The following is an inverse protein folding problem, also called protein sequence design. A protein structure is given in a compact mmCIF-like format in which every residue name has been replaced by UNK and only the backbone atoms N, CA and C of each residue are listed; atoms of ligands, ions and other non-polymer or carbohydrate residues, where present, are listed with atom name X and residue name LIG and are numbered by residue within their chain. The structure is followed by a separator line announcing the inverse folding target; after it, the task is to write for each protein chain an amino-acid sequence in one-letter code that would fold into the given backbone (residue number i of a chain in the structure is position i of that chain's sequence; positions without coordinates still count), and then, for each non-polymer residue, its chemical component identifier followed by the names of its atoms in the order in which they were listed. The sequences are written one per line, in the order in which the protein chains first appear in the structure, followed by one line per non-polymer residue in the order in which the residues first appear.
data_IF_156802489943
#
_entry.id   IF_156802489943
#
_cell.length_a   1.000
_cell.length_b   1.000
_cell.length_c   1.000
_cell.angle_alpha   90.00
_cell.angle_beta   90.00
_cell.angle_gamma   90.00
#
_symmetry.space_group_name_H-M   'P 1'
#
loop_
_entity.id
_entity.type
_entity.pdbx_description
1 polymer ?
#
# COMPACT_ATOMS: atom_id res chain seq x y z
N UNK A 1 -9.49 8.71 -6.03
CA UNK A 1 -8.86 9.11 -4.38
C UNK A 1 -8.99 8.12 -3.25
N UNK A 2 -8.60 7.14 -2.90
CA UNK A 2 -8.45 6.81 -1.47
C UNK A 2 -7.99 7.16 -0.47
N UNK A 3 -8.75 7.09 0.73
CA UNK A 3 -8.16 7.70 1.78
C UNK A 3 -7.68 8.91 1.95
N UNK A 4 -8.07 9.86 1.57
CA UNK A 4 -8.00 11.06 1.12
C UNK A 4 -6.43 11.45 0.57
N UNK A 5 -5.85 10.86 -0.47
CA UNK A 5 -4.71 10.57 -0.59
C UNK A 5 -3.04 10.51 0.33
N UNK A 6 -4.30 9.66 1.33
CA UNK A 6 -3.43 9.15 2.49
C UNK A 6 -2.54 7.87 1.49
N UNK A 7 -3.21 7.19 0.88
CA UNK A 7 -2.90 5.50 0.52
C UNK A 7 -2.37 5.59 -1.13
N UNK A 8 -0.88 5.56 -0.25
CA UNK A 8 0.28 6.04 -1.45
C UNK A 8 0.27 5.07 -2.34
N UNK A 9 0.28 4.89 -3.92
CA UNK A 9 0.47 3.82 -4.98
C UNK A 9 1.99 4.08 -5.27
N UNK A 10 2.11 5.56 -5.19
CA UNK A 10 3.64 5.96 -6.25
C UNK A 10 4.21 6.88 -5.58
N UNK A 11 4.89 6.41 -4.97
CA UNK A 11 5.92 8.17 -4.04
C UNK A 11 6.64 9.29 -4.73
N UNK A 12 6.79 8.46 -6.74
CA UNK A 12 6.95 9.10 -7.49
C UNK A 12 6.42 10.37 -8.18
N UNK A 13 5.11 10.00 -8.12
CA UNK A 13 4.08 10.84 -8.98
C UNK A 13 2.99 11.55 -8.60
N UNK A 14 2.71 12.48 -8.81
CA UNK A 14 1.25 13.39 -8.36
C UNK A 14 -0.08 12.91 -8.96
N UNK A 15 -0.47 12.90 -8.24
CA UNK A 15 -1.88 12.15 -8.82
C UNK A 15 -2.64 13.46 -9.53
N UNK A 16 -2.85 13.15 -10.88
CA UNK A 16 -3.37 13.63 -12.12
C UNK A 16 -4.79 14.45 -11.91
N UNK A 17 -5.42 14.30 -10.47
CA UNK A 17 -6.01 15.55 -10.33
C UNK A 17 -5.84 16.49 -9.93
N UNK A 18 -4.85 16.49 -9.31
CA UNK A 18 -3.64 18.03 -9.10
C UNK A 18 -2.94 18.32 -9.47
N UNK A 19 -2.47 18.08 -11.06
CA UNK A 19 -1.38 18.02 -12.25
C UNK A 19 -0.10 16.65 -12.05
N UNK A 20 0.75 17.26 -12.71
CA UNK A 20 1.65 16.18 -13.23
C UNK A 20 3.31 17.25 -12.27
N UNK A 21 3.90 16.44 -12.66
CA UNK A 21 5.35 16.37 -11.58
C UNK A 21 6.05 18.00 -12.29
N UNK A 22 5.42 18.72 -13.51
CA UNK A 22 5.80 19.85 -14.22
C UNK A 22 5.27 20.81 -12.74
N UNK A 23 3.86 20.55 -13.02
CA UNK A 23 3.21 21.21 -11.86
C UNK A 23 3.81 21.50 -10.67
N UNK A 24 4.20 20.80 -10.35
CA UNK A 24 4.83 20.60 -8.90
C UNK A 24 6.40 21.18 -9.10
N UNK A 25 7.11 21.34 -9.55
CA UNK A 25 8.23 22.21 -9.98
C UNK A 25 8.18 23.19 -10.07
N UNK A 26 7.39 23.65 -11.21
CA UNK A 26 6.32 25.41 -11.51
C UNK A 26 6.18 25.86 -10.54
N UNK A 27 5.87 24.97 -9.31
CA UNK A 27 5.00 25.74 -7.72
C UNK A 27 6.25 26.01 -6.68
N UNK A 28 7.12 25.23 -6.92
CA UNK A 28 7.89 25.21 -6.01
C UNK A 28 9.57 26.60 -6.90
N UNK A 29 9.28 26.76 -7.97
CA UNK A 29 10.19 27.48 -8.35
C UNK A 29 9.40 29.07 -7.94
N UNK A 30 8.38 29.37 -7.65
CA UNK A 30 7.70 30.45 -7.97
C UNK A 30 7.29 30.90 -6.61
N UNK A 31 7.29 29.51 -5.80
CA UNK A 31 7.25 29.80 -4.07
C UNK A 31 8.81 30.85 -3.43
N UNK A 32 9.56 29.81 -4.50
CA UNK A 32 10.98 30.18 -4.36
C UNK A 32 11.29 31.58 -4.26
N UNK A 33 11.15 32.26 -5.76
CA UNK A 33 10.84 33.70 -6.16
C UNK A 33 10.14 34.70 -4.71
N UNK A 34 9.64 33.98 -4.38
CA UNK A 34 8.43 34.98 -3.51
C UNK A 34 9.05 34.71 -2.02
N UNK A 35 10.36 33.75 -1.53
CA UNK A 35 11.18 33.43 -0.40
C UNK A 35 9.97 32.34 0.34
N UNK A 36 8.87 32.38 -0.28
CA UNK A 36 8.42 31.16 0.28
C UNK A 36 8.77 29.81 0.26
N UNK A 37 8.60 28.74 1.02
CA UNK A 37 9.07 27.80 1.73
C UNK A 37 8.17 26.68 1.45
N UNK A 38 8.34 25.24 0.36
CA UNK A 38 7.12 24.35 0.62
C UNK A 38 7.84 23.46 1.39
N UNK A 39 6.97 22.99 2.15
CA UNK A 39 6.27 21.17 3.09
C UNK A 39 5.57 20.63 2.65
N UNK A 40 5.92 19.21 2.07
CA UNK A 40 5.32 18.21 1.99
C UNK A 40 4.89 17.07 2.55
N UNK A 41 4.04 16.53 2.86
CA UNK A 41 4.00 15.15 3.76
C UNK A 41 4.23 14.12 3.50
N UNK A 42 4.89 13.20 4.51
CA UNK A 42 5.45 12.51 4.49
C UNK A 42 4.68 10.99 5.35
N UNK A 43 4.17 10.16 4.36
CA UNK A 43 2.98 8.76 4.66
C UNK A 43 4.24 8.10 4.35
N UNK A 44 4.94 7.43 5.71
CA UNK A 44 6.25 6.55 5.23
C UNK A 44 5.03 4.73 6.32
N UNK A 45 4.58 4.74 7.14
CA UNK A 45 3.59 3.98 8.06
C UNK A 45 3.24 2.71 7.30
N UNK A 46 2.53 3.18 6.12
CA UNK A 46 1.75 2.65 5.32
C UNK A 46 1.98 2.68 3.38
N UNK A 47 1.85 1.97 2.92
CA UNK A 47 1.49 2.11 1.62
C UNK A 47 -0.09 1.78 0.71
N UNK A 48 -0.72 2.27 -0.22
CA UNK A 48 -1.99 1.14 -1.18
C UNK A 48 -1.44 -0.64 -1.51
N UNK A 49 -2.42 -0.72 -1.38
CA UNK A 49 -2.55 -2.82 -1.50
C UNK A 49 -2.37 -2.49 -3.31
N UNK A 50 -2.30 -1.54 -4.04
CA UNK A 50 -1.94 -1.06 -5.13
C UNK A 50 -0.54 -0.75 -5.27
N UNK A 51 0.03 -0.66 -4.88
CA UNK A 51 1.76 -0.29 -4.20
C UNK A 51 2.54 -1.61 -5.22
N UNK A 52 3.44 -1.16 -6.16
CA UNK A 52 4.33 -2.07 -6.56
C UNK A 52 5.20 -3.13 -5.26
N UNK A 53 5.76 -2.42 -4.45
CA UNK A 53 6.00 -3.59 -3.38
C UNK A 53 4.67 -4.16 -2.89
N UNK A 54 4.20 -3.88 -2.48
CA UNK A 54 3.11 -4.96 -1.78
C UNK A 54 2.37 -5.74 -2.46
N UNK A 55 2.09 -5.43 -4.06
CA UNK A 55 1.87 -6.82 -5.29
C UNK A 55 3.15 -7.47 -5.04
N UNK A 56 4.05 -7.22 -5.26
CA UNK A 56 5.47 -7.97 -5.67
C UNK A 56 5.42 -8.76 -4.36
N UNK A 57 5.18 -8.39 -2.92
CA UNK A 57 5.68 -8.78 -1.53
C UNK A 57 4.52 -9.98 -1.27
N UNK A 58 3.08 -9.62 -2.16
CA UNK A 58 2.23 -10.71 -1.97
C UNK A 58 2.21 -11.69 -2.68
N UNK A 59 2.48 -11.34 -4.25
CA UNK A 59 2.85 -12.69 -5.42
C UNK A 59 3.94 -13.46 -4.99
N UNK A 60 5.27 -13.46 -3.98
CA UNK A 60 6.00 -13.99 -4.06
C UNK A 60 6.51 -13.84 -2.69
N UNK A 61 6.68 -15.06 -2.06
CA UNK A 61 7.19 -15.09 -0.86
C UNK A 61 8.50 -15.06 -0.57
N UNK A 62 9.52 -15.01 -1.87
CA UNK A 62 10.94 -14.66 -2.22
C UNK A 62 11.57 -13.93 -2.18
N UNK A 63 10.12 -12.24 -2.83
CA UNK A 63 10.61 -11.50 -2.78
C UNK A 63 11.48 -10.58 -2.24
N UNK A 64 12.22 -9.66 -2.75
CA UNK A 64 13.08 -8.62 -1.89
C UNK A 64 12.05 -7.51 -0.98
N UNK A 65 10.53 -7.82 -1.52
CA UNK A 65 10.03 -6.57 -0.55
C UNK A 65 8.97 -7.32 0.16
N UNK A 66 9.79 -8.61 0.40
CA UNK A 66 8.36 -9.79 1.27
C UNK A 66 8.46 -9.07 2.87
N UNK A 67 9.72 -8.73 3.38
CA UNK A 67 10.15 -8.10 4.77
C UNK A 67 9.50 -6.91 4.56
N UNK A 68 9.37 -6.02 3.60
CA UNK A 68 8.93 -4.67 4.00
C UNK A 68 7.26 -4.71 4.80
N UNK A 69 6.52 -5.89 4.58
CA UNK A 69 5.60 -6.03 5.20
C UNK A 69 4.77 -7.06 5.81
N UNK A 70 4.27 -6.90 6.70
CA UNK A 70 4.12 -7.71 8.25
C UNK A 70 3.11 -8.91 7.60
N UNK A 71 3.38 -10.03 6.88
CA UNK A 71 2.75 -11.45 7.02
C UNK A 71 2.55 -12.44 7.96
N UNK A 72 1.81 -12.33 8.40
CA UNK A 72 1.22 -13.79 9.40
C UNK A 72 0.55 -14.70 9.47
N UNK A 73 0.36 -15.93 9.63
CA UNK A 73 -0.71 -16.91 9.24
C UNK A 73 -2.03 -16.74 10.23
N UNK A 74 -2.83 -17.22 9.69
CA UNK A 74 -3.73 -17.73 10.56
C UNK A 74 -3.81 -18.53 11.52
N UNK A 75 -3.93 -18.61 12.80
CA UNK A 75 -4.07 -19.55 13.91
C UNK A 75 -5.44 -19.79 14.44
N UNK A 76 -5.67 -21.42 14.01
CA UNK A 76 -6.91 -22.31 14.18
C UNK A 76 -7.88 -21.29 13.59
N UNK A 77 -7.94 -21.19 12.76
CA UNK A 77 -8.28 -20.66 11.72
C UNK A 77 -8.71 -19.03 12.04
N UNK A 78 -8.60 -18.45 12.85
CA UNK A 78 -9.11 -17.21 13.63
C UNK A 78 -7.53 -16.07 13.23
N UNK A 79 -7.75 -14.76 13.30
CA UNK A 79 -6.39 -13.90 12.89
C UNK A 79 -5.55 -14.51 13.92
N UNK A 80 -4.55 -13.78 13.80
CA UNK A 80 -3.35 -14.51 14.32
C UNK A 80 -2.62 -13.55 15.86
N UNK A 81 -3.79 -12.60 16.20
CA UNK A 81 -3.42 -12.05 17.58
C UNK A 81 -5.04 -11.10 17.29
N UNK A 82 -4.96 -10.43 18.71
CA UNK A 82 -5.88 -9.85 19.12
C UNK A 82 -6.06 -8.21 18.65
N UNK A 83 -5.33 -7.95 17.96
CA UNK A 83 -4.98 -6.16 17.25
C UNK A 83 -6.07 -5.95 16.59
N UNK A 84 -6.37 -4.45 16.77
CA UNK A 84 -7.49 -3.95 16.11
C UNK A 84 -6.88 -2.63 15.03
N UNK A 85 -7.50 -2.73 14.10
CA UNK A 85 -7.37 -1.42 13.30
C UNK A 85 -8.15 -0.27 13.93
N UNK A 86 -7.57 0.91 13.89
CA UNK A 86 -7.95 2.51 14.47
C UNK A 86 -8.83 2.70 13.47
N UNK A 87 -9.33 1.89 12.36
CA UNK A 87 -10.29 2.32 11.45
C UNK A 87 -11.12 0.94 11.29
N UNK A 88 -12.38 1.07 12.07
CA UNK A 88 -13.27 0.44 12.71
C UNK A 88 -13.84 -0.89 11.29
N UNK A 89 -13.52 -1.09 10.29
CA UNK A 89 -13.26 -2.14 9.28
C UNK A 89 -12.73 -3.03 9.66
N UNK A 90 -12.61 -4.39 9.92
CA UNK A 90 -12.31 -5.25 9.53
C UNK A 90 -12.22 -5.91 8.37
N UNK A 91 -11.16 -5.72 7.27
CA UNK A 91 -10.71 -7.08 6.04
C UNK A 91 -9.81 -7.91 6.73
N UNK A 92 -10.61 -8.88 8.04
CA UNK A 92 -10.14 -9.99 7.72
C UNK A 92 -10.48 -10.83 6.69
N UNK A 93 -9.59 -10.83 5.52
CA UNK A 93 -10.10 -11.53 4.41
C UNK A 93 -9.82 -12.93 4.33
N UNK A 94 -10.31 -13.90 4.64
CA UNK A 94 -10.36 -15.20 4.25
C UNK A 94 -9.51 -14.58 2.85
N UNK A 95 -8.26 -15.49 2.48
CA UNK A 95 -7.67 -15.95 1.32
C UNK A 95 -8.39 -17.13 0.60
N UNK A 96 -9.36 -15.96 -0.28
CA UNK A 96 -10.40 -17.19 -1.24
C UNK A 96 -10.13 -16.67 -2.58
N UNK A 97 -8.85 -16.67 -2.84
CA UNK A 97 -8.90 -16.34 -4.54
C UNK A 97 -7.41 -17.35 -4.56
N UNK A 98 -7.54 -18.87 -4.20
CA UNK A 98 -7.12 -20.37 -4.66
C UNK A 98 -7.69 -21.02 -4.43
N UNK A 99 -9.18 -21.48 -4.79
CA UNK A 99 -9.25 -22.45 -4.99
C UNK A 99 -8.82 -23.05 -6.48
N UNK A 100 -9.01 -24.48 -6.76
CA UNK A 100 -8.46 -24.89 -8.19
C UNK A 100 -6.96 -24.78 -8.40
N UNK A 101 -5.90 -25.90 -7.78
CA UNK A 101 -5.10 -26.91 -8.80
C UNK A 101 -4.69 -27.61 -7.32
N UNK A 102 -5.45 -28.59 -6.92
CA UNK A 102 -4.88 -29.88 -6.88
C UNK A 102 -6.08 -31.40 -6.80
N UNK A 103 -5.38 -31.76 -7.26
CA UNK A 103 -6.80 -33.06 -7.71
C UNK A 103 -6.60 -33.89 -6.89
N UNK A 104 -7.43 -34.98 -6.07
CA UNK A 104 -7.27 -35.68 -4.84
C UNK A 104 -7.04 -36.94 -5.94
N UNK A 105 -5.91 -37.98 -5.64
CA UNK A 105 -5.26 -39.10 -5.43
C UNK A 105 -4.96 -39.62 -4.08
N UNK A 106 -5.88 -40.22 -3.34
CA UNK A 106 -5.34 -41.19 -2.48
C UNK A 106 -6.29 -42.54 -2.38
N UNK A 107 -5.37 -43.61 -2.65
CA UNK A 107 -6.15 -45.03 -2.88
C UNK A 107 -7.29 -45.34 -1.79
#
# INVERSE_FOLDING_TARGET
MADNGYDIADYFAVNPDFGDMQDVDDLIAQAGEMGIKVMIDLVVNHTSDEHRWFRQALANPDSRYRDYYIFKPAVNGAAPNNWRSIFRRQRVGKSTRRRDLLSPRVS
#
